data_IF_763677015359
#
_entry.id   IF_763677015359
#
_cell.length_a   1.000
_cell.length_b   1.000
_cell.length_c   1.000
_cell.angle_alpha   90.00
_cell.angle_beta   90.00
_cell.angle_gamma   90.00
#
_symmetry.space_group_name_H-M   'P 1'
#
loop_
_entity.id
_entity.type
_entity.pdbx_description
1 polymer ?
#
# COMPACT_ATOMS: atom_id res chain seq x y z
N UNK A 1 -13.15 -9.99 -4.62
CA UNK A 1 -12.70 -10.72 -5.45
C UNK A 1 -13.12 -12.28 -4.75
N UNK A 2 -14.48 -13.39 -5.99
CA UNK A 2 -15.31 -14.35 -5.64
C UNK A 2 -14.39 -14.89 -6.25
N UNK A 3 -13.90 -16.18 -6.04
CA UNK A 3 -13.51 -17.64 -6.66
C UNK A 3 -13.88 -18.88 -6.20
N UNK A 4 -13.72 -20.11 -6.85
CA UNK A 4 -14.27 -21.20 -6.59
C UNK A 4 -12.70 -22.21 -6.01
N UNK A 5 -12.93 -23.11 -5.83
CA UNK A 5 -11.78 -24.39 -4.84
C UNK A 5 -10.75 -24.76 -6.24
N UNK A 6 -11.51 -24.32 -7.48
CA UNK A 6 -10.24 -24.55 -9.06
C UNK A 6 -9.80 -23.34 -8.90
N UNK A 7 -9.78 -22.17 -8.26
CA UNK A 7 -9.19 -20.85 -8.69
C UNK A 7 -10.05 -19.88 -9.48
N UNK A 8 -11.06 -20.55 -10.41
CA UNK A 8 -11.73 -19.91 -11.31
C UNK A 8 -12.19 -18.41 -10.64
N UNK A 9 -12.22 -17.62 -10.90
CA UNK A 9 -12.56 -15.95 -11.17
C UNK A 9 -14.43 -16.13 -11.21
N UNK A 10 -15.11 -16.21 -10.06
CA UNK A 10 -16.51 -16.11 -10.27
C UNK A 10 -17.10 -14.69 -10.63
N UNK A 11 -16.56 -13.57 -9.47
CA UNK A 11 -17.14 -12.25 -9.60
C UNK A 11 -15.97 -11.45 -9.46
N UNK A 12 -15.88 -9.67 -9.60
CA UNK A 12 -14.71 -9.24 -9.28
C UNK A 12 -15.85 -7.74 -9.02
N UNK A 13 -15.72 -7.46 -7.17
CA UNK A 13 -15.91 -5.91 -7.11
C UNK A 13 -15.14 -4.97 -6.69
N UNK A 14 -15.19 -3.54 -7.05
CA UNK A 14 -14.95 -2.97 -6.55
C UNK A 14 -15.74 -1.33 -6.03
N UNK A 15 -14.97 -0.93 -4.96
CA UNK A 15 -15.18 0.25 -4.64
C UNK A 15 -14.92 1.28 -4.10
N UNK A 16 -15.19 2.41 -3.18
CA UNK A 16 -14.06 2.70 -2.52
C UNK A 16 -13.22 2.66 -1.87
N UNK A 17 -12.04 3.08 -1.08
CA UNK A 17 -11.55 2.99 -0.12
C UNK A 17 -11.83 2.49 1.20
N UNK A 18 -11.33 1.45 2.16
CA UNK A 18 -11.23 0.97 2.86
C UNK A 18 -10.69 0.98 3.69
N UNK A 19 -10.09 1.58 3.87
CA UNK A 19 -8.93 1.80 4.96
C UNK A 19 -9.65 1.84 6.48
N UNK A 20 -9.43 0.70 7.54
CA UNK A 20 -9.59 1.04 8.71
C UNK A 20 -9.52 2.28 9.68
N UNK A 21 -8.14 2.22 9.79
CA UNK A 21 -7.83 3.39 10.49
C UNK A 21 -7.89 4.69 9.81
N UNK A 22 -8.45 4.83 8.63
CA UNK A 22 -8.39 6.09 8.59
C UNK A 22 -10.47 5.84 8.09
N UNK A 23 -11.01 5.48 7.74
CA UNK A 23 -12.28 5.57 7.66
C UNK A 23 -13.20 4.99 8.61
N UNK A 24 -12.52 4.27 9.80
CA UNK A 24 -13.30 3.65 11.01
C UNK A 24 -14.62 2.57 10.47
N UNK A 25 -16.02 3.56 11.06
CA UNK A 25 -17.07 2.62 11.11
C UNK A 25 -17.67 2.39 9.31
N UNK A 26 -17.34 3.52 8.89
CA UNK A 26 -17.55 3.82 7.42
C UNK A 26 -16.46 2.60 6.20
N UNK A 27 -15.22 2.09 7.04
CA UNK A 27 -14.67 1.40 6.08
C UNK A 27 -15.91 0.12 6.51
N UNK A 28 -15.97 -0.12 7.95
CA UNK A 28 -16.32 -1.58 7.79
C UNK A 28 -18.20 -1.19 7.05
N UNK A 29 -18.91 -0.97 7.24
CA UNK A 29 -19.83 -0.73 6.49
C UNK A 29 -19.65 -0.63 5.27
N UNK A 30 -18.74 -0.40 4.61
CA UNK A 30 -18.56 -0.85 3.03
C UNK A 30 -18.24 -1.81 2.77
N UNK A 31 -16.67 -2.71 3.84
CA UNK A 31 -16.73 -3.83 3.36
C UNK A 31 -18.21 -4.61 3.66
N UNK A 32 -18.80 -4.59 4.53
CA UNK A 32 -20.21 -5.96 4.10
C UNK A 32 -21.32 -5.07 3.31
N UNK A 33 -21.44 -3.99 2.82
CA UNK A 33 -21.83 -3.79 2.11
C UNK A 33 -21.68 -4.50 0.68
N UNK A 34 -20.22 -4.35 0.53
CA UNK A 34 -19.43 -5.47 -0.73
C UNK A 34 -19.69 -6.58 -0.88
N UNK A 35 -19.98 -7.20 0.32
CA UNK A 35 -20.47 -9.00 0.51
C UNK A 35 -21.18 -9.41 0.29
N UNK A 36 -22.24 -8.22 1.14
CA UNK A 36 -23.72 -8.76 0.75
C UNK A 36 -24.08 -7.76 -0.86
N UNK A 37 -23.85 -7.38 -1.61
CA UNK A 37 -23.66 -7.66 -2.65
C UNK A 37 -23.47 -8.46 -3.82
N UNK A 38 -21.94 -9.50 -3.37
CA UNK A 38 -21.25 -10.22 -4.02
C UNK A 38 -22.45 -11.10 -3.63
N UNK A 39 -22.98 -11.54 -2.51
CA UNK A 39 -23.46 -13.05 -1.90
C UNK A 39 -24.99 -12.55 -2.49
N UNK A 40 -25.73 -11.33 -3.13
CA UNK A 40 -26.84 -10.96 -3.65
C UNK A 40 -26.80 -11.42 -5.33
N UNK A 41 -25.60 -10.99 -5.67
CA UNK A 41 -25.25 -11.28 -7.29
C UNK A 41 -24.97 -12.72 -7.52
N UNK A 42 -24.44 -13.50 -6.52
CA UNK A 42 -24.28 -14.37 -7.10
C UNK A 42 -25.38 -15.68 -6.39
N UNK A 43 -26.70 -14.79 -5.67
CA UNK A 43 -27.47 -15.45 -5.23
C UNK A 43 -27.36 -16.92 -4.49
N UNK A 44 -26.73 -16.62 -4.01
CA UNK A 44 -26.27 -17.60 -2.61
C UNK A 44 -26.57 -17.28 -1.49
N UNK A 45 -26.36 -17.67 -0.21
CA UNK A 45 -26.27 -17.43 1.16
C UNK A 45 -25.11 -16.95 1.75
N UNK A 46 -24.99 -16.20 2.46
CA UNK A 46 -23.83 -16.58 3.55
C UNK A 46 -22.85 -17.75 4.38
N UNK A 47 -24.05 -18.81 4.01
CA UNK A 47 -23.58 -20.30 4.39
C UNK A 47 -23.06 -21.01 3.41
N UNK A 48 -23.16 -20.39 2.35
CA UNK A 48 -22.32 -21.18 1.36
C UNK A 48 -21.08 -20.76 0.99
N UNK A 49 -20.58 -19.61 1.71
CA UNK A 49 -19.43 -19.18 1.81
C UNK A 49 -18.54 -19.99 2.53
N UNK A 50 -17.21 -20.47 1.77
CA UNK A 50 -16.69 -21.59 2.61
C UNK A 50 -15.14 -20.98 3.45
N UNK A 51 -14.54 -20.13 2.39
CA UNK A 51 -13.47 -19.01 3.91
C UNK A 51 -13.74 -17.57 3.10
N UNK A 52 -13.58 -16.87 3.75
CA UNK A 52 -13.24 -15.26 3.56
C UNK A 52 -11.70 -14.59 3.84
N UNK A 53 -11.29 -14.50 3.07
CA UNK A 53 -9.56 -13.78 3.59
C UNK A 53 -10.00 -12.10 2.98
N UNK A 54 -9.74 -11.28 4.44
CA UNK A 54 -9.60 -9.66 4.16
C UNK A 54 -8.30 -9.47 4.32
N UNK A 55 -7.67 -8.90 3.41
CA UNK A 55 -6.27 -8.10 3.02
C UNK A 55 -6.53 -6.49 3.58
N UNK A 56 -6.80 -5.83 4.76
CA UNK A 56 -6.99 -4.45 4.76
C UNK A 56 -6.11 -3.57 5.30
N UNK A 57 -5.75 -2.44 4.61
CA UNK A 57 -5.34 -1.54 5.39
C UNK A 57 -5.19 -0.92 6.85
N UNK A 58 -4.99 -0.20 7.74
CA UNK A 58 -5.19 -0.02 8.94
C UNK A 58 -6.27 -1.00 9.90
N UNK A 59 -5.45 -2.25 9.23
CA UNK A 59 -6.25 -3.48 9.91
C UNK A 59 -5.18 -3.25 11.96
N UNK A 60 -4.39 -2.78 12.41
CA UNK A 60 -4.15 -2.54 13.61
C UNK A 60 -5.16 -1.31 14.25
N UNK A 61 -6.13 -0.69 13.81
CA UNK A 61 -6.85 -0.01 14.95
C UNK A 61 -7.87 -1.26 15.29
N UNK A 62 -7.67 -1.36 16.54
CA UNK A 62 -8.03 -2.43 16.96
C UNK A 62 -9.97 -2.29 17.04
N UNK A 63 -10.17 -1.46 17.62
CA UNK A 63 -11.77 -0.79 17.38
C UNK A 63 -12.04 -0.83 15.58
N UNK A 64 -11.93 -0.66 14.94
CA UNK A 64 -12.25 -0.55 14.06
C UNK A 64 -12.29 -2.58 13.25
N UNK A 65 -11.10 -2.78 13.60
CA UNK A 65 -11.15 -4.30 13.45
C UNK A 65 -12.18 -5.54 14.66
N UNK A 66 -12.38 -4.88 15.47
CA UNK A 66 -13.74 -5.89 16.36
C UNK A 66 -14.97 -5.26 16.03
N UNK A 67 -15.04 -4.40 15.88
CA UNK A 67 -16.55 -3.58 14.33
C UNK A 67 -16.72 -4.64 13.69
N UNK A 68 -15.86 -4.74 12.95
CA UNK A 68 -15.53 -5.50 11.75
C UNK A 68 -15.81 -7.44 12.10
N UNK A 69 -15.48 -7.42 13.14
CA UNK A 69 -15.56 -9.15 13.62
C UNK A 69 -17.08 -9.43 14.33
N UNK A 70 -17.22 -8.37 14.93
CA UNK A 70 -19.24 -8.32 14.79
C UNK A 70 -20.08 -8.47 14.05
N UNK A 71 -19.46 -7.74 13.06
CA UNK A 71 -20.34 -7.72 11.65
C UNK A 71 -20.33 -9.46 10.78
N UNK A 72 -19.21 -9.59 11.02
CA UNK A 72 -19.40 -10.98 10.74
C UNK A 72 -19.25 -12.40 11.46
N UNK A 73 -19.87 -11.81 12.59
CA UNK A 73 -20.25 -12.79 13.98
C UNK A 73 -22.21 -12.43 13.42
N UNK A 74 -22.55 -11.19 13.07
CA UNK A 74 -23.80 -11.07 12.44
C UNK A 74 -24.61 -12.33 11.32
N UNK A 75 -23.11 -12.01 10.73
CA UNK A 75 -23.30 -12.70 8.94
C UNK A 75 -22.89 -14.79 9.70
N UNK A 76 -22.78 -14.73 10.43
CA UNK A 76 -22.10 -16.24 10.84
C UNK A 76 -21.25 -16.76 10.12
N UNK A 77 -20.26 -15.45 9.61
CA UNK A 77 -18.56 -16.00 8.54
C UNK A 77 -17.88 -16.37 9.88
N UNK A 78 -17.53 -15.15 10.76
CA UNK A 78 -15.84 -15.02 12.21
C UNK A 78 -15.34 -16.61 11.83
N UNK A 79 -15.82 -17.54 11.64
CA UNK A 79 -15.24 -19.15 11.63
C UNK A 79 -14.30 -19.40 10.84
N UNK A 80 -14.95 -18.52 9.60
CA UNK A 80 -14.53 -18.25 8.45
C UNK A 80 -13.68 -17.79 7.56
N UNK A 81 -13.49 -16.73 8.43
CA UNK A 81 -13.07 -15.52 8.00
C UNK A 81 -11.28 -15.28 8.77
N UNK A 82 -10.16 -14.52 7.66
CA UNK A 82 -9.18 -14.49 8.47
C UNK A 82 -8.93 -12.79 7.97
N UNK A 83 -8.66 -12.07 8.73
CA UNK A 83 -8.54 -10.73 8.71
C UNK A 83 -6.61 -10.57 8.76
N UNK A 84 -6.18 -10.00 7.34
CA UNK A 84 -4.97 -9.60 7.52
C UNK A 84 -4.47 -8.21 7.15
N UNK A 85 -3.36 -7.53 7.37
CA UNK A 85 -3.11 -6.46 6.86
C UNK A 85 -3.03 -6.97 5.00
N UNK A 86 -2.91 -5.99 4.43
CA UNK A 86 -2.78 -5.68 3.21
C UNK A 86 -1.56 -5.93 2.42
N UNK A 87 -0.60 -5.71 3.28
CA UNK A 87 0.64 -5.74 2.97
C UNK A 87 1.47 -7.24 3.55
N UNK A 88 0.62 -7.69 4.47
CA UNK A 88 0.57 -9.61 4.94
C UNK A 88 0.35 -10.16 3.59
N UNK A 89 -0.90 -10.27 3.15
CA UNK A 89 -1.87 -10.39 1.93
C UNK A 89 -0.42 -10.36 0.78
N UNK A 90 -0.26 -9.44 0.82
CA UNK A 90 1.14 -8.74 -0.64
C UNK A 90 2.51 -9.73 -0.19
N UNK A 91 2.71 -9.54 0.49
CA UNK A 91 4.02 -10.64 0.98
C UNK A 91 4.03 -12.06 0.98
N UNK A 92 2.68 -12.83 0.85
CA UNK A 92 1.88 -13.93 0.91
C UNK A 92 1.97 -14.32 -0.64
N UNK A 93 2.01 -13.79 -1.15
CA UNK A 93 1.44 -13.59 -2.81
C UNK A 93 2.89 -13.49 -3.10
N UNK A 94 3.68 -12.37 -2.87
CA UNK A 94 4.64 -11.92 -3.63
C UNK A 94 6.32 -13.42 -3.20
N UNK A 95 6.17 -13.62 -2.12
CA UNK A 95 7.07 -14.46 -1.30
C UNK A 95 6.49 -15.77 -1.00
N UNK A 96 6.21 -16.72 -1.88
CA UNK A 96 5.52 -17.80 -1.76
C UNK A 96 6.25 -19.01 -0.83
N UNK A 97 7.29 -18.75 -0.78
CA UNK A 97 8.29 -19.80 -0.27
C UNK A 97 7.92 -19.67 1.27
N UNK A 98 7.47 -18.46 1.67
CA UNK A 98 7.48 -17.82 3.16
C UNK A 98 8.78 -17.07 3.37
N UNK A 99 10.06 -17.22 2.93
CA UNK A 99 11.16 -16.37 3.20
C UNK A 99 11.47 -15.31 1.84
N UNK A 100 11.65 -13.92 2.28
CA UNK A 100 12.63 -12.62 1.37
C UNK A 100 11.57 -11.59 2.03
N UNK A 101 12.04 -10.73 1.09
CA UNK A 101 11.48 -9.18 1.19
C UNK A 101 10.74 -8.61 0.62
N UNK A 102 9.32 -8.04 1.47
CA UNK A 102 8.65 -7.03 0.80
C UNK A 102 8.54 -5.33 0.80
N UNK A 103 8.96 -4.90 -0.45
CA UNK A 103 8.84 -2.89 0.34
C UNK A 103 7.54 -2.59 -0.55
N UNK A 104 6.41 -2.08 0.32
CA UNK A 104 5.21 -1.95 0.22
C UNK A 104 5.45 -0.44 0.03
N UNK A 105 5.12 0.05 -1.15
CA UNK A 105 5.35 2.07 -0.90
C UNK A 105 3.90 2.39 -1.92
N UNK A 106 3.21 3.17 -1.25
CA UNK A 106 1.89 3.38 -1.64
C UNK A 106 1.70 4.85 -1.06
N UNK A 107 0.38 5.10 -0.67
CA UNK A 107 0.34 6.16 0.61
C UNK A 107 0.81 5.98 1.11
N UNK A 108 1.17 5.22 1.86
CA UNK A 108 2.03 5.22 3.23
C UNK A 108 3.30 4.08 2.57
N UNK A 109 4.45 4.03 3.59
CA UNK A 109 4.94 2.92 3.40
C UNK A 109 5.56 1.46 4.41
N UNK A 110 5.57 0.16 4.08
CA UNK A 110 6.41 -0.84 4.57
C UNK A 110 7.16 -1.85 4.43
N UNK A 111 7.93 -2.01 4.81
CA UNK A 111 9.14 -3.29 4.21
C UNK A 111 9.26 -4.06 5.64
N UNK A 112 8.54 -5.57 5.09
CA UNK A 112 8.28 -6.88 5.62
C UNK A 112 9.41 -7.71 5.22
N UNK A 113 10.28 -8.36 6.31
CA UNK A 113 10.72 -9.36 5.56
C UNK A 113 10.61 -10.87 7.06
N UNK A 114 10.96 -11.93 5.93
CA UNK A 114 10.84 -13.65 6.90
C UNK A 114 12.04 -14.23 6.70
N UNK A 115 12.54 -14.09 7.71
CA UNK A 115 13.66 -15.34 7.59
C UNK A 115 13.87 -16.88 7.13
N UNK A 116 14.72 -17.92 7.10
CA UNK A 116 14.76 -18.68 6.43
C UNK A 116 14.08 -20.03 8.18
N UNK A 117 14.00 -19.20 9.37
CA UNK A 117 13.11 -19.88 10.18
C UNK A 117 11.93 -19.23 10.69
N UNK A 118 11.33 -18.52 9.71
CA UNK A 118 9.97 -17.94 9.36
C UNK A 118 9.81 -16.77 10.55
N UNK A 119 10.75 -16.37 10.85
CA UNK A 119 10.36 -14.98 12.16
C UNK A 119 10.44 -13.79 10.93
N UNK A 120 9.35 -13.11 11.80
CA UNK A 120 9.12 -11.85 10.70
C UNK A 120 9.83 -10.61 11.05
N UNK A 121 10.06 -9.69 10.38
CA UNK A 121 10.86 -8.44 10.56
C UNK A 121 10.45 -7.20 10.15
N UNK A 122 9.97 -5.74 10.56
CA UNK A 122 9.36 -5.42 10.02
C UNK A 122 9.69 -3.94 10.53
N UNK A 123 9.70 -2.96 9.26
CA UNK A 123 10.48 -1.80 9.19
C UNK A 123 9.41 -0.82 8.92
N UNK A 124 9.51 0.76 9.21
CA UNK A 124 8.03 1.38 8.85
C UNK A 124 7.21 0.98 8.97
N UNK A 125 5.67 1.89 8.35
CA UNK A 125 4.56 1.11 8.62
C UNK A 125 4.03 2.10 10.48
N UNK A 126 5.31 2.79 10.35
CA UNK A 126 4.27 3.36 11.50
C UNK A 126 2.81 4.26 11.61
N UNK A 127 2.48 4.80 9.67
CA UNK A 127 1.16 5.45 9.62
C UNK A 127 2.23 6.68 8.78
N UNK A 128 1.43 7.34 8.45
CA UNK A 128 1.46 8.64 7.51
C UNK A 128 1.84 9.64 8.59
N UNK A 129 0.65 10.10 9.48
CA UNK A 129 1.34 10.77 10.48
C UNK A 129 2.35 10.81 11.59
N UNK A 130 3.30 9.30 11.46
CA UNK A 130 4.18 9.20 12.37
C UNK A 130 5.76 8.81 11.60
N UNK A 131 5.96 9.61 10.36
CA UNK A 131 6.96 10.06 9.70
C UNK A 131 7.54 8.41 8.41
N UNK A 132 6.43 7.78 8.16
CA UNK A 132 6.73 7.03 6.75
C UNK A 132 7.37 7.34 5.85
N UNK A 133 8.51 7.59 5.69
CA UNK A 133 9.64 8.86 4.71
C UNK A 133 9.22 7.96 3.61
N UNK A 134 9.83 9.07 2.19
CA UNK A 134 9.56 8.07 0.98
C UNK A 134 8.39 7.67 0.81
N UNK A 135 6.95 7.36 1.32
CA UNK A 135 5.40 7.09 0.93
C UNK A 135 5.23 8.16 -0.04
N UNK A 136 3.65 7.89 -0.38
CA UNK A 136 3.65 8.96 -1.53
C UNK A 136 2.58 9.90 -0.88
N UNK A 137 2.26 9.46 0.61
CA UNK A 137 1.88 10.96 1.58
C UNK A 137 3.04 11.84 1.85
N UNK A 138 4.37 10.95 2.28
CA UNK A 138 5.23 12.05 2.47
C UNK A 138 6.25 12.79 1.66
N UNK A 139 5.93 11.99 0.31
CA UNK A 139 6.57 12.72 -0.91
C UNK A 139 5.72 14.39 -1.14
N UNK A 140 3.93 14.09 -1.02
CA UNK A 140 2.97 15.04 -1.17
C UNK A 140 3.47 16.34 -0.06
N UNK A 141 3.33 15.77 1.02
CA UNK A 141 4.02 16.48 1.87
C UNK A 141 5.22 17.40 2.24
N UNK A 142 6.02 16.66 1.41
CA UNK A 142 7.99 17.50 1.76
C UNK A 142 7.56 18.95 0.26
N UNK A 143 6.56 17.97 -0.42
CA UNK A 143 6.32 19.55 -1.28
C UNK A 143 5.71 20.86 -1.39
N UNK A 144 4.76 20.30 -0.29
CA UNK A 144 3.51 20.95 0.25
C UNK A 144 4.47 22.05 1.04
N UNK A 145 5.49 21.64 2.19
CA UNK A 145 5.86 22.58 3.07
C UNK A 145 7.57 23.30 2.24
N UNK A 146 8.20 22.14 0.95
CA UNK A 146 8.89 23.78 0.55
C UNK A 146 8.10 24.36 -0.44
N UNK A 147 7.05 24.69 -0.33
CA UNK A 147 6.20 25.70 -0.93
C UNK A 147 6.58 26.76 -0.09
N UNK A 148 5.62 26.41 1.76
CA UNK A 148 5.99 27.22 2.68
C UNK A 148 6.99 28.24 3.53
N UNK A 149 8.10 26.95 2.66
CA UNK A 149 9.50 27.50 3.17
C UNK A 149 9.93 28.47 2.00
N UNK A 150 9.81 28.68 1.10
CA UNK A 150 9.97 29.36 -0.25
C UNK A 150 8.72 30.19 -0.61
N UNK A 151 8.16 31.07 -0.08
CA UNK A 151 6.77 31.32 -0.43
C UNK A 151 7.26 32.88 -1.45
N UNK A 152 8.82 33.43 -1.10
CA UNK A 152 9.18 34.70 -1.90
C UNK A 152 9.88 34.16 -3.11
N UNK A 153 9.70 33.39 -3.39
CA UNK A 153 10.28 32.77 -4.86
C UNK A 153 9.30 32.20 -5.61
N UNK A 154 8.02 31.56 -5.30
CA UNK A 154 7.27 30.66 -5.77
C UNK A 154 6.93 30.96 -6.93
N UNK A 155 6.76 32.12 -7.46
CA UNK A 155 6.58 32.71 -9.18
C UNK A 155 7.77 33.29 -9.57
N UNK A 156 9.49 33.14 -9.15
CA UNK A 156 10.53 33.58 -9.92
C UNK A 156 11.04 32.39 -10.12
N UNK A 157 10.85 31.26 -9.47
CA UNK A 157 11.42 30.12 -9.32
C UNK A 157 10.69 29.08 -10.11
N UNK A 158 11.11 28.73 -11.61
CA UNK A 158 9.99 27.93 -12.39
C UNK A 158 9.78 26.34 -11.58
N UNK A 159 10.51 25.94 -11.07
CA UNK A 159 10.20 24.49 -10.82
C UNK A 159 9.34 24.89 -9.42
N UNK A 160 10.03 25.61 -8.50
CA UNK A 160 9.10 25.84 -7.70
C UNK A 160 7.44 26.68 -8.07
N UNK A 161 7.13 27.27 -9.20
CA UNK A 161 6.17 27.86 -9.27
C UNK A 161 5.29 26.38 -9.97
N UNK A 162 6.13 25.59 -11.15
CA UNK A 162 5.53 24.20 -11.49
C UNK A 162 5.04 23.21 -10.33
N UNK A 163 5.37 23.42 -9.19
CA UNK A 163 4.79 22.52 -7.95
C UNK A 163 3.67 23.12 -7.74
N UNK A 164 3.89 24.55 -6.98
CA UNK A 164 2.57 25.65 -6.79
C UNK A 164 1.02 25.52 -7.66
N UNK A 165 1.61 25.26 -8.46
CA UNK A 165 0.18 25.27 -9.48
C UNK A 165 -0.07 24.09 -9.79
N UNK A 166 0.82 23.18 -9.23
CA UNK A 166 -0.45 21.45 -9.53
C UNK A 166 -0.92 21.26 -8.09
N UNK A 167 -0.33 22.08 -6.78
CA UNK A 167 -0.62 21.82 -5.50
C UNK A 167 -2.31 22.64 -5.47
N UNK A 168 -2.04 24.22 -6.13
CA UNK A 168 -3.50 25.04 -6.36
C UNK A 168 -4.40 24.09 -7.09
N UNK A 169 -3.72 23.72 -8.31
CA UNK A 169 -4.82 22.10 -9.14
C UNK A 169 -4.83 21.66 -8.46
N UNK A 170 -4.45 21.02 -7.37
CA UNK A 170 -5.11 19.64 -6.92
C UNK A 170 -6.16 19.57 -5.69
N UNK A 171 -5.86 20.85 -5.07
CA UNK A 171 -6.98 21.36 -3.92
C UNK A 171 -7.66 22.18 -3.82
N UNK A 172 -7.98 22.32 -5.51
CA UNK A 172 -8.58 23.58 -6.25
C UNK A 172 -8.48 25.06 -5.04
N UNK A 173 -7.64 25.50 -4.72
CA UNK A 173 -7.40 26.83 -3.76
C UNK A 173 -6.11 27.56 -4.83
N UNK A 174 -6.65 29.50 -3.92
CA UNK A 174 -6.51 30.13 -5.27
C UNK A 174 -4.70 30.37 -4.68
N UNK A 175 -4.67 30.11 -3.45
CA UNK A 175 -3.30 29.96 -2.68
C UNK A 175 -2.49 29.55 -1.97
N UNK A 176 -1.80 29.12 -0.63
CA UNK A 176 -1.63 28.38 -0.17
C UNK A 176 -2.06 29.29 1.54
N UNK A 177 -2.86 30.38 1.79
CA UNK A 177 -3.39 30.59 3.23
C UNK A 177 -5.06 29.74 3.23
N UNK A 178 -5.57 29.47 1.94
CA UNK A 178 -6.67 28.86 1.48
C UNK A 178 -6.20 26.96 1.30
N UNK A 179 -4.92 26.71 1.58
CA UNK A 179 -4.73 25.31 1.46
C UNK A 179 -4.34 24.71 3.26
N UNK A 180 -3.81 26.26 3.84
CA UNK A 180 -3.86 25.47 5.18
C UNK A 180 -5.00 25.97 6.01
N UNK A 181 -6.05 26.61 5.54
CA UNK A 181 -7.71 26.54 5.65
C UNK A 181 -8.53 24.89 5.59
N UNK A 182 -7.61 24.42 4.59
CA UNK A 182 -8.24 23.30 4.10
C UNK A 182 -7.86 21.76 5.11
N UNK A 183 -6.63 22.01 5.31
CA UNK A 183 -5.57 21.17 6.48
C UNK A 183 -6.13 21.34 7.86
N UNK A 184 -7.11 22.12 8.17
CA UNK A 184 -7.89 22.08 9.50
C UNK A 184 -9.36 21.18 9.39
N UNK A 185 -9.66 20.79 8.34
CA UNK A 185 -11.18 19.73 8.24
C UNK A 185 -9.76 18.70 7.68
N UNK A 186 -9.75 17.59 8.63
CA UNK A 186 -8.72 16.29 8.56
C UNK A 186 -9.32 15.51 7.70
N UNK A 187 -10.15 15.13 7.17
CA UNK A 187 -11.03 13.61 6.96
C UNK A 187 -11.07 13.28 5.77
N UNK A 188 -10.01 13.71 4.66
CA UNK A 188 -9.91 13.95 3.46
C UNK A 188 -8.42 14.09 2.72
N UNK A 189 -7.60 14.42 3.85
CA UNK A 189 -6.64 15.61 3.15
C UNK A 189 -5.32 14.34 2.62
N UNK A 190 -5.16 12.99 3.72
CA UNK A 190 -4.22 12.26 2.88
C UNK A 190 -4.24 11.63 2.09
N UNK A 191 -5.37 10.99 1.01
CA UNK A 191 -5.30 10.79 0.22
C UNK A 191 -4.92 11.96 -1.37
N UNK A 192 -5.56 12.79 -0.56
CA UNK A 192 -4.97 14.03 -1.53
C UNK A 192 -3.54 14.85 -1.71
N UNK A 193 -3.42 14.62 -0.47
CA UNK A 193 -1.48 14.70 -0.08
C UNK A 193 -0.96 14.00 -0.83
N UNK A 194 -1.07 12.33 -0.89
CA UNK A 194 -0.36 11.39 -1.11
C UNK A 194 -0.72 11.31 -2.63
N UNK A 195 -1.55 11.71 -3.69
CA UNK A 195 -1.89 12.12 -4.54
C UNK A 195 -1.06 12.76 -5.52
N UNK A 196 -0.60 13.92 -4.95
CA UNK A 196 0.84 14.37 -5.15
C UNK A 196 2.15 14.09 -5.68
N UNK A 197 2.07 12.69 -5.30
CA UNK A 197 3.40 11.94 -5.52
C UNK A 197 3.47 11.70 -6.88
N UNK A 198 2.53 11.54 -7.48
CA UNK A 198 2.98 11.09 -9.14
C UNK A 198 2.94 11.83 -10.05
N UNK A 199 2.68 13.19 -9.56
CA UNK A 199 3.06 15.03 -10.20
C UNK A 199 4.57 14.64 -9.73
N UNK A 200 4.90 14.70 -8.68
CA UNK A 200 6.10 15.33 -8.16
C UNK A 200 7.27 14.20 -8.47
N UNK A 201 6.95 12.78 -9.22
CA UNK A 201 7.34 12.03 -9.69
C UNK A 201 7.90 12.24 -11.09
N UNK A 202 6.68 12.62 -11.66
CA UNK A 202 6.56 13.00 -13.45
C UNK A 202 7.58 14.57 -13.47
N UNK A 203 7.53 14.96 -12.34
CA UNK A 203 8.41 16.87 -12.50
C UNK A 203 9.81 15.94 -13.01
N UNK A 204 10.24 15.31 -11.33
CA UNK A 204 11.58 14.78 -10.80
C UNK A 204 11.92 14.19 -12.48
N UNK A 205 11.41 12.87 -12.97
CA UNK A 205 11.97 12.69 -14.29
C UNK A 205 11.86 13.84 -15.22
N UNK A 206 11.20 14.65 -15.03
CA UNK A 206 11.50 15.79 -16.06
C UNK A 206 12.61 16.98 -15.77
N UNK A 207 13.10 16.76 -15.04
CA UNK A 207 13.98 17.32 -14.54
C UNK A 207 14.33 18.57 -13.36
N UNK A 208 13.33 18.74 -12.69
CA UNK A 208 12.67 19.79 -11.78
C UNK A 208 13.19 19.19 -10.55
N UNK A 209 14.38 20.29 -9.93
CA UNK A 209 14.88 19.94 -9.20
C UNK A 209 14.52 19.86 -8.04
N UNK A 210 13.82 20.97 -7.48
CA UNK A 210 13.28 20.53 -6.07
C UNK A 210 12.41 19.23 -5.99
N UNK A 211 11.39 18.55 -7.26
CA UNK A 211 11.15 17.32 -6.94
C UNK A 211 11.74 16.44 -7.31
N UNK A 212 13.30 16.59 -7.73
CA UNK A 212 14.18 15.38 -7.92
C UNK A 212 14.91 15.26 -6.27
N UNK A 213 14.85 16.33 -5.72
CA UNK A 213 15.45 16.26 -4.23
C UNK A 213 14.53 15.81 -3.28
N UNK A 214 13.16 15.50 -3.48
CA UNK A 214 12.64 15.60 -2.48
C UNK A 214 12.66 13.38 -2.45
N UNK A 215 12.38 12.89 -3.81
CA UNK A 215 12.14 12.12 -4.41
C UNK A 215 13.97 11.01 -4.17
N UNK A 216 14.91 11.90 -4.25
CA UNK A 216 15.87 11.54 -3.87
C UNK A 216 16.24 11.13 -2.12
N UNK A 217 15.57 12.19 -1.71
CA UNK A 217 15.76 12.32 0.17
C UNK A 217 14.65 10.75 0.49
N UNK A 218 13.35 10.81 -0.07
CA UNK A 218 12.80 9.55 0.43
C UNK A 218 13.42 8.13 0.15
N UNK A 219 13.98 8.13 -1.30
CA UNK A 219 14.34 6.90 -1.92
C UNK A 219 15.62 6.68 -1.08
N UNK A 220 16.36 7.48 -0.73
CA UNK A 220 17.45 7.21 0.62
C UNK A 220 17.09 6.59 1.62
N UNK A 221 15.88 7.52 2.33
CA UNK A 221 15.32 6.76 3.89
C UNK A 221 15.07 5.45 3.97
N UNK A 222 14.16 5.09 2.77
CA UNK A 222 13.50 3.98 2.11
C UNK A 222 14.59 2.79 1.98
N UNK A 223 15.82 3.09 1.58
CA UNK A 223 17.24 2.46 1.35
C UNK A 223 17.29 1.76 2.32
N UNK A 224 17.86 3.05 3.75
CA UNK A 224 17.91 2.59 4.77
C UNK A 224 17.01 1.56 5.58
N UNK A 225 15.94 1.64 4.99
CA UNK A 225 15.02 0.80 5.97
C UNK A 225 14.81 -0.81 5.38
N UNK A 226 15.44 -0.47 4.56
CA UNK A 226 15.83 -1.73 3.33
C UNK A 226 16.83 -2.65 3.94
N UNK A 227 18.00 -1.93 3.99
CA UNK A 227 19.29 -2.11 4.53
C UNK A 227 19.08 -2.51 6.29
N UNK A 228 18.50 -1.57 6.98
CA UNK A 228 18.24 -2.41 8.45
C UNK A 228 17.22 -3.67 8.52
N UNK A 229 16.03 -3.66 7.49
CA UNK A 229 15.66 -5.25 7.52
C UNK A 229 16.48 -6.15 7.13
N UNK A 230 17.71 -6.12 6.42
CA UNK A 230 18.29 -6.98 5.91
C UNK A 230 19.41 -7.37 6.66
N UNK A 231 20.09 -6.61 7.40
CA UNK A 231 20.56 -6.46 8.90
C UNK A 231 20.05 -7.42 9.59
N UNK A 232 18.85 -6.83 10.21
CA UNK A 232 18.37 -7.74 11.26
C UNK A 232 17.90 -9.49 10.83
N UNK A 233 17.34 -9.51 9.32
CA UNK A 233 17.45 -10.68 8.74
C UNK A 233 18.23 -11.83 9.11
N UNK A 234 19.99 -11.03 9.15
CA UNK A 234 20.97 -11.55 8.78
C UNK A 234 21.18 -12.33 7.25
N UNK A 235 20.25 -11.43 6.46
CA UNK A 235 20.45 -11.97 4.95
C UNK A 235 21.87 -11.49 4.36
N UNK A 236 22.69 -12.91 4.25
CA UNK A 236 24.08 -12.80 4.02
C UNK A 236 24.01 -12.86 2.37
N UNK A 237 23.37 -12.87 1.23
CA UNK A 237 23.49 -12.93 0.38
C UNK A 237 23.66 -11.40 -0.30
N UNK A 238 24.84 -11.07 -0.90
CA UNK A 238 24.62 -10.10 -1.74
C UNK A 238 23.82 -9.70 -3.11
N UNK A 239 22.95 -11.15 -3.06
CA UNK A 239 21.98 -10.52 -4.19
C UNK A 239 20.67 -10.70 -3.65
N UNK A 240 19.61 -9.71 -3.70
CA UNK A 240 18.68 -9.66 -3.12
C UNK A 240 17.60 -9.34 -4.38
N UNK A 241 16.50 -10.48 -3.57
CA UNK A 241 15.19 -10.51 -4.85
C UNK A 241 14.27 -10.11 -3.61
N UNK A 242 13.65 -8.73 -3.61
CA UNK A 242 12.79 -8.12 -3.35
C UNK A 242 11.54 -7.80 -4.20
N UNK A 243 10.54 -7.97 -3.18
CA UNK A 243 9.27 -8.32 -3.49
C UNK A 243 8.51 -6.84 -3.29
N UNK A 244 7.88 -6.17 -4.83
CA UNK A 244 7.38 -4.74 -4.92
C UNK A 244 5.91 -4.81 -4.84
N UNK A 245 5.22 -3.60 -3.90
CA UNK A 245 4.06 -3.60 -3.62
C UNK A 245 3.64 -2.11 -3.94
N UNK A 246 2.53 -1.70 -4.25
CA UNK A 246 2.19 -0.38 -4.12
C UNK A 246 1.92 0.59 -5.40
N UNK A 247 1.95 1.58 -5.62
CA UNK A 247 2.03 2.26 -6.45
C UNK A 247 3.05 3.42 -7.35
N UNK A 248 3.97 3.73 -5.67
CA UNK A 248 4.92 4.66 -5.86
C UNK A 248 6.38 3.57 -6.30
N UNK A 249 6.08 2.38 -5.14
CA UNK A 249 7.40 1.72 -6.15
C UNK A 249 7.12 0.95 -7.51
N UNK A 250 5.98 0.86 -7.85
CA UNK A 250 5.69 0.35 -9.44
C UNK A 250 6.01 1.32 -10.54
N UNK A 251 6.49 2.95 -10.03
CA UNK A 251 6.83 3.82 -10.61
C UNK A 251 8.56 3.45 -11.21
N UNK A 252 9.18 3.79 -12.37
CA UNK A 252 10.57 3.12 -12.78
C UNK A 252 11.14 4.42 -12.55
N UNK A 253 11.03 5.69 -12.12
CA UNK A 253 11.36 6.24 -11.63
C UNK A 253 12.03 6.81 -10.41
N UNK A 254 11.21 6.46 -9.81
CA UNK A 254 11.33 5.63 -8.25
C UNK A 254 12.28 5.08 -7.96
N UNK A 255 12.05 3.40 -8.25
CA UNK A 255 12.94 2.78 -8.39
C UNK A 255 14.16 2.68 -8.75
N UNK A 256 14.46 3.63 -10.15
CA UNK A 256 15.57 3.92 -10.40
C UNK A 256 16.59 4.51 -9.06
N UNK A 257 15.89 5.83 -8.82
CA UNK A 257 16.09 6.48 -7.58
C UNK A 257 16.96 5.72 -6.10
N UNK A 258 15.69 4.55 -5.76
CA UNK A 258 15.88 3.63 -5.12
C UNK A 258 17.04 2.97 -5.12
N UNK A 259 17.56 2.20 -6.39
CA UNK A 259 18.40 1.35 -6.81
C UNK A 259 19.48 2.01 -6.65
N UNK A 260 19.73 3.42 -7.10
CA UNK A 260 21.28 4.50 -6.88
C UNK A 260 21.56 4.39 -5.49
N UNK A 261 20.39 4.63 -4.78
CA UNK A 261 20.76 4.55 -3.18
C UNK A 261 21.13 3.17 -2.74
N UNK A 262 20.42 2.28 -3.14
CA UNK A 262 20.83 0.64 -2.68
C UNK A 262 22.19 -0.09 -3.30
N UNK A 263 22.95 0.85 -4.01
CA UNK A 263 23.92 0.32 -5.15
C UNK A 263 24.97 -0.46 -4.26
N UNK A 264 25.45 0.53 -3.04
CA UNK A 264 26.89 0.78 -2.57
C UNK A 264 25.99 -0.59 -0.88
N UNK A 265 25.05 -1.00 -0.77
CA UNK A 265 24.84 -1.91 0.33
C UNK A 265 24.45 -3.28 -0.30
N UNK A 266 24.33 -3.09 -2.16
CA UNK A 266 23.44 -4.56 -2.49
C UNK A 266 23.68 -4.46 -3.86
N UNK A 267 24.61 -5.31 -4.18
CA UNK A 267 25.19 -5.71 -5.13
C UNK A 267 24.44 -6.03 -6.40
N UNK A 268 23.52 -6.56 -6.05
CA UNK A 268 22.86 -7.37 -7.47
C UNK A 268 21.33 -7.26 -7.09
N UNK A 269 20.27 -6.62 -7.17
CA UNK A 269 18.66 -6.07 -6.72
C UNK A 269 18.30 -6.36 -8.02
N UNK A 270 17.09 -7.49 -7.51
CA UNK A 270 15.92 -8.34 -8.60
C UNK A 270 14.64 -7.60 -8.20
N UNK A 271 13.98 -6.68 -8.60
CA UNK A 271 12.47 -6.50 -8.20
C UNK A 271 11.84 -7.39 -8.55
N UNK A 272 10.70 -8.17 -7.59
CA UNK A 272 9.54 -9.36 -8.12
C UNK A 272 8.35 -7.89 -7.77
N UNK A 273 7.29 -8.24 -8.82
CA UNK A 273 5.83 -7.51 -9.05
C UNK A 273 4.90 -8.49 -9.08
N UNK A 274 3.86 -8.67 -8.76
CA UNK A 274 2.90 -9.52 -9.15
C UNK A 274 1.62 -8.41 -9.92
N UNK A 275 0.94 -8.80 -10.87
CA UNK A 275 0.26 -8.25 -11.50
C UNK A 275 -1.54 -9.05 -11.16
N UNK A 276 -1.41 -9.81 -10.03
CA UNK A 276 -2.47 -10.46 -9.22
C UNK A 276 -2.79 -9.22 -8.06
N UNK A 277 -4.41 -8.95 -8.23
CA UNK A 277 -4.28 -8.73 -6.82
C UNK A 277 -4.57 -9.37 -5.88
N UNK A 278 -3.54 -8.35 -4.74
CA UNK A 278 -3.61 -8.90 -3.40
C UNK A 278 -5.02 -9.99 -3.08
N UNK A 279 -6.54 -9.26 -2.84
CA UNK A 279 -7.31 -9.72 -2.76
C UNK A 279 -7.44 -11.22 -3.36
N UNK A 280 -6.52 -11.95 -3.99
CA UNK A 280 -6.72 -13.08 -4.67
C UNK A 280 -5.89 -13.69 -3.21
N UNK A 281 -4.60 -13.29 -2.77
CA UNK A 281 -3.79 -13.66 -1.91
C UNK A 281 -4.40 -14.02 -0.22
N UNK A 282 -5.15 -12.90 -0.19
CA UNK A 282 -6.25 -13.36 1.48
C UNK A 282 -7.17 -14.48 1.35
N UNK A 283 -7.95 -14.53 0.09
CA UNK A 283 -9.15 -15.66 -0.08
C UNK A 283 -7.92 -17.35 -0.04
N UNK A 284 -6.80 -16.58 -0.42
CA UNK A 284 -5.89 -18.43 -0.76
C UNK A 284 -5.80 -18.68 0.91
N UNK A 285 -5.36 -17.53 1.64
CA UNK A 285 -4.58 -17.65 2.84
C UNK A 285 -6.02 -18.24 4.12
N UNK A 286 -7.50 -17.66 4.00
CA UNK A 286 -8.38 -18.04 4.35
C UNK A 286 -9.01 -19.49 3.86
N UNK A 287 -9.11 -19.78 2.29
CA UNK A 287 -8.81 -21.05 2.44
C UNK A 287 -7.86 -22.31 2.74
N UNK A 288 -6.78 -21.74 3.08
CA UNK A 288 -6.02 -23.04 3.20
C UNK A 288 -5.93 -23.15 4.94
N UNK A 289 -6.61 -22.09 5.78
CA UNK A 289 -6.93 -22.20 6.98
C UNK A 289 -8.27 -23.00 7.06
N UNK A 290 -8.95 -23.10 6.28
CA UNK A 290 -10.34 -23.68 6.13
C UNK A 290 -9.81 -25.07 5.65
N UNK A 291 -8.50 -26.02 5.34
CA UNK A 291 -8.17 -27.03 4.53
C UNK A 291 -8.65 -27.38 2.87
N UNK A 292 -9.10 -25.77 2.55
CA UNK A 292 -9.23 -25.92 0.95
C UNK A 292 -7.47 -25.62 0.49
N UNK A 293 -7.66 -26.50 -0.97
CA UNK A 293 -6.59 -26.79 -1.53
C UNK A 293 -6.77 -26.16 -2.72
N UNK A 294 -6.21 -24.88 -2.51
CA UNK A 294 -6.24 -23.28 -3.83
C UNK A 294 -4.92 -22.83 -3.82
N UNK A 295 -4.43 -22.42 -4.81
CA UNK A 295 -3.07 -22.03 -5.47
C UNK A 295 -3.38 -20.70 -5.91
N UNK A 296 -1.94 -19.66 -5.59
CA UNK A 296 -1.91 -19.03 -6.56
C UNK A 296 -1.74 -19.00 -7.78
N UNK A 297 -0.85 -20.41 -8.19
CA UNK A 297 -0.92 -21.14 -9.70
C UNK A 297 -2.68 -21.68 -10.50
N UNK A 298 -3.13 -21.71 -9.19
CA UNK A 298 -4.59 -22.38 -9.79
C UNK A 298 -5.39 -21.39 -9.99
N UNK A 299 -5.04 -19.79 -9.48
CA UNK A 299 -6.08 -18.54 -9.75
C UNK A 299 -5.36 -18.00 -11.31
N UNK A 300 -4.04 -18.08 -11.47
CA UNK A 300 -2.84 -17.69 -12.57
C UNK A 300 -3.62 -18.35 -13.90
N UNK A 301 -3.69 -19.48 -13.89
CA UNK A 301 -4.56 -20.46 -15.17
C UNK A 301 -5.96 -20.19 -15.76
N UNK A 302 -6.51 -19.39 -14.77
CA UNK A 302 -7.71 -18.51 -15.16
C UNK A 302 -7.94 -17.29 -14.94
N UNK A 303 -6.77 -16.20 -15.26
CA UNK A 303 -7.07 -14.94 -15.10
C UNK A 303 -6.37 -14.62 -16.62
N UNK A 304 -5.94 -15.09 -17.71
CA UNK A 304 -5.82 -15.11 -18.72
C UNK A 304 -6.86 -15.38 -19.79
#
# INVERSE_FOLDING_TARGET
VAFNEYGQTICKYSDSGSNLYVYKEEAVKLIVKVLETVVSDLKINFSDISALGCGLAGVSDLNSRDLLLKEFDRLKIVEKSIILSDTESAYQLLCPTGQGILVSVGTGIVCLGRDKDGKSFKVAGRGYDKGDAGSGYWIGKEAIKKLYLNQNILLIDEDMKQIYDCVKKKFNVDDLHALEEMFNDQNNMVFKVAALAENILDYAEKNNDIALSIIQEGTRIVAEYVVCLIDEMEYTNKEAVIAGNGTIIKNDFYRKCLNDALQFDISNLHWIFSDICCAYSSGIIAAQCQKINVSVNDIIKHIN
#
